data_IF_700752275600
#
_entry.id   IF_700752275600
#
_cell.length_a   1.000
_cell.length_b   1.000
_cell.length_c   1.000
_cell.angle_alpha   90.00
_cell.angle_beta   90.00
_cell.angle_gamma   90.00
#
_symmetry.space_group_name_H-M   'P 1'
#
loop_
_entity.id
_entity.type
_entity.pdbx_description
1 polymer ?
#
# COMPACT_ATOMS: atom_id res chain seq x y z
N UNK A 1 -20.33 -4.56 27.22
CA UNK A 1 -20.08 -3.29 27.13
C UNK A 1 -19.31 -2.74 25.41
N UNK A 2 -20.48 -2.60 24.51
CA UNK A 2 -20.00 -1.86 23.60
C UNK A 2 -20.12 -0.58 23.00
N UNK A 3 -17.98 -0.20 23.05
CA UNK A 3 -17.45 1.20 22.89
C UNK A 3 -17.56 1.20 21.81
N UNK A 4 -18.53 2.45 21.10
CA UNK A 4 -18.87 3.15 20.32
C UNK A 4 -17.50 3.87 19.73
N UNK A 5 -16.72 2.90 19.04
CA UNK A 5 -15.35 3.12 19.00
C UNK A 5 -15.46 3.80 17.42
N UNK A 6 -15.41 4.97 17.57
CA UNK A 6 -15.27 6.16 15.72
C UNK A 6 -13.84 6.65 15.86
N UNK A 7 -13.84 7.20 14.54
CA UNK A 7 -12.44 8.31 14.55
C UNK A 7 -11.76 8.97 15.72
N UNK A 8 -13.06 9.85 16.23
CA UNK A 8 -13.32 10.76 17.23
C UNK A 8 -12.98 10.45 18.25
N UNK A 9 -12.69 9.00 18.66
CA UNK A 9 -12.79 8.83 20.33
C UNK A 9 -11.96 7.50 20.25
N UNK A 10 -11.18 7.39 19.31
CA UNK A 10 -10.22 6.02 19.36
C UNK A 10 -8.79 6.57 20.04
N UNK A 11 -8.77 7.54 20.29
CA UNK A 11 -7.45 8.02 21.36
C UNK A 11 -7.61 7.72 22.37
N UNK A 12 -8.78 7.97 23.31
CA UNK A 12 -8.90 7.32 24.60
C UNK A 12 -9.27 5.68 24.45
N UNK A 13 -9.71 5.22 23.70
CA UNK A 13 -9.65 3.73 23.46
C UNK A 13 -7.69 3.24 23.54
N UNK A 14 -7.40 3.76 22.47
CA UNK A 14 -5.88 3.36 22.62
C UNK A 14 -4.85 3.69 23.85
N UNK A 15 -5.10 4.61 24.53
CA UNK A 15 -4.62 5.14 25.97
C UNK A 15 -5.17 3.66 26.98
N UNK A 16 -6.73 3.83 27.30
CA UNK A 16 -7.57 2.86 27.90
C UNK A 16 -6.85 1.32 27.72
N UNK A 17 -6.18 0.69 26.64
CA UNK A 17 -5.86 -0.59 26.33
C UNK A 17 -4.35 -0.38 26.47
N UNK A 18 -3.57 -0.06 26.55
CA UNK A 18 -2.17 0.77 26.75
C UNK A 18 -1.94 0.66 27.67
N UNK A 19 -2.61 1.24 28.82
CA UNK A 19 -2.95 1.76 30.29
C UNK A 19 -3.07 0.34 31.22
N UNK A 20 -4.14 -0.90 30.50
CA UNK A 20 -4.37 -1.65 31.30
C UNK A 20 -3.09 -2.64 30.94
N UNK A 21 -2.58 -3.14 29.07
CA UNK A 21 -1.48 -4.03 29.32
C UNK A 21 -0.05 -3.64 29.82
N UNK A 22 0.26 -2.07 29.60
CA UNK A 22 1.83 -1.91 30.06
C UNK A 22 1.95 -1.84 31.53
N UNK A 23 0.49 -1.41 32.59
CA UNK A 23 0.89 -0.79 33.57
C UNK A 23 1.03 0.35 33.88
N UNK A 24 1.73 1.48 32.99
CA UNK A 24 2.16 2.56 33.26
C UNK A 24 1.18 3.98 32.84
N UNK A 25 1.38 4.27 34.08
CA UNK A 25 0.12 5.67 34.01
C UNK A 25 0.41 6.54 33.27
N UNK A 26 1.20 7.28 32.74
CA UNK A 26 1.23 8.07 31.70
C UNK A 26 2.23 7.83 30.38
N UNK A 27 1.65 6.96 29.48
CA UNK A 27 1.81 7.08 28.06
C UNK A 27 1.58 8.10 27.40
N UNK A 28 2.69 8.52 26.57
CA UNK A 28 3.41 9.24 25.83
C UNK A 28 2.97 8.66 24.56
N UNK A 29 1.75 8.98 23.84
CA UNK A 29 1.53 8.82 22.50
C UNK A 29 2.34 9.79 21.55
N UNK A 30 3.00 8.83 19.86
CA UNK A 30 3.57 9.80 19.11
C UNK A 30 2.70 10.66 18.34
N UNK A 31 3.13 11.85 18.64
CA UNK A 31 3.11 12.95 18.35
C UNK A 31 2.28 12.61 16.71
N UNK A 32 1.03 13.21 16.03
CA UNK A 32 0.69 13.16 14.88
C UNK A 32 1.70 13.24 13.38
N UNK A 33 2.40 14.11 13.78
CA UNK A 33 3.58 14.31 12.98
C UNK A 33 4.49 12.89 12.81
N UNK A 34 4.73 12.47 13.71
CA UNK A 34 5.08 11.25 13.86
C UNK A 34 4.76 10.01 13.14
N UNK A 35 3.54 9.88 13.56
CA UNK A 35 3.04 8.81 12.64
C UNK A 35 2.17 9.60 11.50
N UNK A 36 2.28 10.38 10.82
CA UNK A 36 2.47 10.91 9.52
C UNK A 36 3.77 10.32 8.54
N UNK A 37 4.73 10.50 9.51
CA UNK A 37 6.14 10.09 8.97
C UNK A 37 6.29 8.90 8.69
N UNK A 38 5.90 7.97 9.93
CA UNK A 38 5.80 6.18 9.50
C UNK A 38 4.94 6.01 8.57
N UNK A 39 4.01 6.37 8.57
CA UNK A 39 2.76 5.65 7.17
C UNK A 39 3.18 6.25 6.20
N UNK A 40 4.17 7.46 5.81
CA UNK A 40 4.35 7.51 4.59
C UNK A 40 5.95 6.94 4.33
N UNK A 41 6.82 6.54 5.29
CA UNK A 41 8.13 5.61 4.78
C UNK A 41 7.20 4.32 4.68
N UNK A 42 6.55 3.76 5.76
CA UNK A 42 5.61 2.52 5.25
C UNK A 42 5.20 2.07 4.25
N UNK A 43 4.41 3.12 3.36
CA UNK A 43 3.55 3.26 2.27
C UNK A 43 5.23 2.94 1.27
N UNK A 44 6.63 3.45 1.51
CA UNK A 44 7.15 3.58 0.59
C UNK A 44 7.96 2.14 0.32
N UNK A 45 7.96 1.56 1.66
CA UNK A 45 8.26 0.36 1.78
C UNK A 45 7.39 -1.00 1.27
N UNK A 46 6.23 -0.54 1.58
CA UNK A 46 4.74 -1.64 0.69
C UNK A 46 4.63 -1.17 -0.81
N UNK A 47 5.65 -0.57 -1.06
CA UNK A 47 5.29 0.32 -2.80
C UNK A 47 6.84 -0.47 -3.06
N UNK A 48 7.96 -0.87 -2.72
CA UNK A 48 9.04 -1.58 -2.57
C UNK A 48 8.90 -3.09 -3.03
N UNK A 49 7.93 -3.87 -1.96
CA UNK A 49 7.66 -5.06 -1.19
C UNK A 49 6.81 -5.64 -2.29
N UNK A 50 6.23 -4.74 -2.84
CA UNK A 50 5.29 -5.21 -4.09
C UNK A 50 5.58 -5.15 -5.37
N UNK A 51 6.84 -4.14 -5.57
CA UNK A 51 7.83 -4.37 -6.92
C UNK A 51 8.63 -5.30 -6.44
N UNK A 52 9.30 -5.92 -5.56
CA UNK A 52 10.05 -6.91 -5.38
C UNK A 52 9.27 -8.66 -5.93
N UNK A 53 7.95 -8.32 -5.36
CA UNK A 53 7.13 -9.61 -5.75
C UNK A 53 6.63 -9.50 -7.35
N UNK A 54 6.50 -8.73 -7.71
CA UNK A 54 5.97 -8.55 -9.19
C UNK A 54 7.22 -8.64 -10.30
N UNK A 55 8.62 -8.21 -9.67
CA UNK A 55 9.61 -8.45 -10.78
C UNK A 55 10.05 -10.05 -10.63
N UNK A 56 10.02 -10.47 -8.98
CA UNK A 56 10.35 -11.97 -9.05
C UNK A 56 9.26 -12.73 -9.94
N UNK A 57 7.60 -12.31 -9.91
CA UNK A 57 6.61 -13.25 -10.27
C UNK A 57 7.44 -13.27 -12.13
N UNK A 58 7.85 -12.15 -12.70
CA UNK A 58 8.28 -12.00 -14.33
C UNK A 58 9.47 -12.92 -14.10
N UNK A 59 10.17 -12.66 -13.37
CA UNK A 59 11.54 -13.47 -14.03
C UNK A 59 11.21 -14.93 -13.76
N UNK A 60 10.31 -15.44 -12.77
CA UNK A 60 9.86 -17.18 -12.80
C UNK A 60 9.00 -17.00 -13.79
N UNK A 61 8.64 -16.40 -14.58
CA UNK A 61 7.33 -16.57 -16.10
C UNK A 61 5.84 -16.76 -15.36
N UNK A 62 5.59 -16.61 -14.35
CA UNK A 62 4.68 -16.46 -13.20
C UNK A 62 3.78 -15.53 -14.50
N UNK A 63 1.68 -15.88 -14.36
CA UNK A 63 1.11 -15.26 -14.74
C UNK A 63 0.47 -14.43 -13.60
N UNK A 64 0.70 -13.24 -13.73
CA UNK A 64 -0.21 -12.17 -13.08
C UNK A 64 -0.91 -11.93 -13.45
N UNK A 65 -2.54 -12.40 -12.65
CA UNK A 65 -3.91 -11.38 -12.88
C UNK A 65 -3.92 -9.97 -12.47
N UNK A 66 -4.53 -9.19 -13.09
CA UNK A 66 -5.02 -7.54 -12.56
C UNK A 66 -6.10 -7.32 -12.69
N UNK A 67 -6.50 -7.58 -10.82
CA UNK A 67 -8.03 -7.26 -10.90
C UNK A 67 -8.39 -5.79 -10.37
N UNK A 68 -9.23 -5.53 -11.04
CA UNK A 68 -9.84 -3.96 -10.08
C UNK A 68 -10.92 -4.21 -9.75
N UNK A 69 -11.57 -3.57 -8.60
CA UNK A 69 -12.84 -3.52 -7.74
C UNK A 69 -12.96 -1.59 -7.56
N UNK A 70 -14.05 -0.65 -7.49
CA UNK A 70 -14.66 0.06 -7.65
C UNK A 70 -15.81 0.49 -6.45
N UNK A 71 -15.47 1.61 -5.83
CA UNK A 71 -16.64 1.47 -4.76
C UNK A 71 -16.79 3.40 -4.77
N UNK A 72 -17.77 3.22 -4.09
CA UNK A 72 -18.42 4.88 -3.84
C UNK A 72 -18.89 5.13 -2.56
N UNK A 73 -18.10 6.13 -1.27
CA UNK A 73 -18.09 6.49 -0.31
C UNK A 73 -18.43 7.77 0.21
N UNK A 74 -19.74 8.48 0.30
CA UNK A 74 -19.29 9.79 0.75
C UNK A 74 -19.51 10.77 0.27
N UNK A 75 -20.09 10.25 -1.60
CA UNK A 75 -20.09 10.92 -2.94
C UNK A 75 -18.46 10.86 -3.68
N UNK A 76 -17.69 10.23 -2.92
CA UNK A 76 -16.33 10.11 -3.65
C UNK A 76 -16.54 8.74 -4.48
N UNK A 77 -15.67 8.44 -5.34
CA UNK A 77 -15.37 7.03 -5.77
C UNK A 77 -13.81 6.93 -5.77
N UNK A 78 -13.80 5.48 -5.62
CA UNK A 78 -12.16 4.82 -5.08
C UNK A 78 -12.54 3.66 -6.13
N UNK A 79 -11.06 3.20 -6.97
CA UNK A 79 -10.59 2.20 -7.72
C UNK A 79 -9.62 1.12 -6.56
N UNK A 80 -9.68 0.18 -6.16
CA UNK A 80 -8.58 -0.60 -5.78
C UNK A 80 -8.35 -1.19 -7.36
N UNK A 81 -6.62 -1.86 -6.87
CA UNK A 81 -5.75 -2.27 -8.25
C UNK A 81 -5.29 -3.33 -7.57
N UNK A 82 -5.35 -4.43 -7.83
CA UNK A 82 -4.65 -5.98 -7.46
C UNK A 82 -3.87 -6.90 -7.73
N UNK A 83 -2.73 -7.46 -7.94
CA UNK A 83 -2.23 -8.35 -8.59
C UNK A 83 -2.18 -9.56 -7.74
N UNK A 84 -3.26 -10.60 -8.66
CA UNK A 84 -3.16 -12.03 -8.19
C UNK A 84 -2.01 -13.07 -8.92
N UNK A 85 -1.72 -14.04 -8.22
CA UNK A 85 -0.52 -14.65 -8.35
C UNK A 85 -0.96 -16.05 -8.58
N UNK A 86 -0.32 -16.94 -8.99
CA UNK A 86 -0.61 -18.18 -9.15
C UNK A 86 -0.32 -19.08 -8.01
N UNK A 87 0.38 -19.06 -6.75
CA UNK A 87 0.14 -19.17 -5.78
C UNK A 87 -1.00 -18.65 -5.12
N UNK A 88 -2.41 -18.29 -5.18
CA UNK A 88 -3.29 -17.79 -4.94
C UNK A 88 -3.12 -16.55 -3.56
N UNK A 89 -1.89 -15.90 -3.75
CA UNK A 89 -1.88 -14.43 -3.08
C UNK A 89 -2.22 -13.13 -3.86
N UNK A 90 -2.65 -12.46 -3.27
CA UNK A 90 -3.01 -11.11 -3.76
C UNK A 90 -2.52 -10.10 -2.89
N UNK A 91 -1.93 -8.86 -3.73
CA UNK A 91 -1.57 -7.72 -3.22
C UNK A 91 -1.75 -6.95 -3.86
N UNK A 92 -2.49 -5.82 -3.23
CA UNK A 92 -3.06 -4.64 -3.25
C UNK A 92 -1.67 -3.75 -4.19
N UNK A 93 -1.93 -2.99 -5.04
CA UNK A 93 -1.08 -2.48 -5.89
C UNK A 93 -0.83 -0.98 -5.46
N UNK A 94 -2.65 -0.87 -5.22
CA UNK A 94 -3.03 0.79 -5.30
C UNK A 94 -4.76 1.03 -4.87
N UNK A 95 -4.59 1.80 -4.33
CA UNK A 95 -6.40 2.66 -4.06
C UNK A 95 -6.12 3.87 -4.23
N UNK A 96 -7.03 4.07 -5.36
CA UNK A 96 -6.85 5.25 -5.73
C UNK A 96 -8.60 6.11 -5.77
N UNK A 97 -8.90 7.57 -5.06
CA UNK A 97 -9.61 8.72 -5.75
C UNK A 97 -10.04 8.18 -7.18
N UNK A 98 -11.07 8.06 -7.58
CA UNK A 98 -11.70 8.17 -9.17
C UNK A 98 -12.49 9.79 -9.43
N UNK A 99 -12.21 9.98 -10.66
CA UNK A 99 -13.41 11.46 -11.10
C UNK A 99 -14.83 10.76 -11.31
N UNK A 100 -14.49 9.29 -11.49
CA UNK A 100 -16.09 9.14 -12.52
C UNK A 100 -15.49 7.04 -12.41
N UNK A 101 -16.78 6.25 -12.35
CA UNK A 101 -16.37 5.00 -12.41
C UNK A 101 -16.72 4.65 -13.83
N UNK A 102 -15.93 5.33 -15.05
CA UNK A 102 -15.56 5.17 -16.28
C UNK A 102 -14.46 3.96 -16.60
N UNK A 103 -14.15 3.08 -17.61
CA UNK A 103 -12.95 2.33 -18.39
C UNK A 103 -11.91 3.07 -18.17
N UNK A 104 -12.36 4.45 -18.68
CA UNK A 104 -11.13 5.75 -19.00
C UNK A 104 -10.82 5.98 -17.60
N UNK A 105 -11.07 6.17 -17.10
CA UNK A 105 -10.48 6.61 -15.56
C UNK A 105 -10.07 5.81 -15.11
N UNK A 106 -10.73 4.16 -15.33
CA UNK A 106 -10.26 3.53 -14.16
C UNK A 106 -8.57 3.18 -14.90
N UNK A 107 -8.65 3.12 -16.75
CA UNK A 107 -7.16 2.73 -17.03
C UNK A 107 -6.44 4.03 -16.88
N UNK A 108 -6.81 5.61 -16.70
CA UNK A 108 -5.84 6.62 -16.28
C UNK A 108 -5.28 6.23 -15.32
N UNK A 109 -5.78 6.11 -13.96
CA UNK A 109 -5.83 5.89 -12.44
C UNK A 109 -4.76 4.46 -12.58
N UNK A 110 -4.99 3.52 -13.57
CA UNK A 110 -3.93 2.40 -13.26
C UNK A 110 -2.83 2.56 -14.04
N UNK A 111 -2.44 3.70 -15.00
CA UNK A 111 -1.27 4.36 -15.64
C UNK A 111 -0.58 4.91 -14.29
N UNK A 112 -1.36 5.75 -13.49
CA UNK A 112 -0.87 6.62 -12.56
C UNK A 112 0.24 5.11 -11.42
N UNK A 113 -0.73 4.52 -10.96
CA UNK A 113 0.19 3.88 -9.88
C UNK A 113 0.85 3.04 -10.32
N UNK A 114 1.01 2.66 -11.75
CA UNK A 114 1.96 1.56 -12.46
C UNK A 114 3.57 2.88 -12.89
N UNK A 115 3.06 3.72 -13.34
CA UNK A 115 4.33 5.22 -13.56
C UNK A 115 5.07 5.22 -12.05
N UNK A 116 4.10 5.10 -10.97
CA UNK A 116 4.85 4.74 -9.22
C UNK A 116 5.47 4.40 -9.61
N UNK A 117 5.80 2.99 -9.78
CA UNK A 117 6.62 1.61 -9.77
C UNK A 117 7.60 2.00 -10.88
N UNK A 118 7.11 2.29 -11.72
CA UNK A 118 8.47 2.48 -12.70
C UNK A 118 9.41 3.51 -12.61
N UNK A 119 8.87 4.91 -11.32
CA UNK A 119 9.95 6.09 -11.05
C UNK A 119 10.48 4.84 -9.70
N UNK A 120 10.16 4.35 -9.51
CA UNK A 120 11.15 3.67 -8.06
C UNK A 120 12.17 2.66 -8.59
N UNK A 121 11.61 2.42 -10.04
CA UNK A 121 13.00 1.46 -10.31
C UNK A 121 13.89 2.09 -10.79
N UNK A 122 13.30 3.49 -11.84
CA UNK A 122 14.83 4.31 -12.53
C UNK A 122 15.33 4.60 -11.14
N UNK A 123 15.09 5.09 -10.15
CA UNK A 123 15.79 5.92 -9.12
C UNK A 123 16.66 4.82 -7.98
N UNK A 124 16.59 3.81 -8.38
CA UNK A 124 17.06 2.54 -7.73
C UNK A 124 17.98 1.93 -9.12
N UNK A 125 19.51 1.51 -8.87
CA UNK A 125 20.70 1.49 -9.50
C UNK A 125 19.97 -0.41 -9.80
N UNK A 126 19.63 -0.78 -10.62
CA UNK A 126 19.32 -2.31 -10.79
C UNK A 126 20.98 -2.89 -10.45
N UNK A 127 20.58 -3.79 -9.46
CA UNK A 127 21.66 -4.64 -9.61
C UNK A 127 22.42 -5.73 -11.06
N UNK A 128 23.94 -4.98 -11.75
CA UNK A 128 24.33 -5.61 -12.54
C UNK A 128 23.99 -6.88 -12.31
N UNK A 129 23.52 -7.35 -13.65
CA UNK A 129 23.10 -8.91 -13.47
C UNK A 129 25.00 -9.50 -13.69
N UNK A 130 25.26 -10.38 -12.82
CA UNK A 130 26.57 -10.71 -13.15
C UNK A 130 26.27 -11.54 -14.19
N UNK A 131 26.95 -11.10 -15.54
CA UNK A 131 27.29 -11.95 -16.45
C UNK A 131 28.07 -10.95 -18.01
N UNK A 132 28.74 -9.97 -17.80
CA UNK A 132 29.47 -9.28 -18.40
C UNK A 132 30.83 -10.23 -18.73
N UNK A 133 30.93 -10.85 -19.76
CA UNK A 133 31.92 -11.87 -19.85
C UNK A 133 32.96 -10.71 -20.40
N UNK A 134 33.82 -9.82 -19.94
CA UNK A 134 34.98 -8.77 -20.52
C UNK A 134 35.55 -10.03 -21.38
N UNK A 135 35.66 -10.38 -22.81
CA UNK A 135 36.78 -10.45 -23.65
C UNK A 135 37.91 -9.36 -23.38
#
# INVERSE_FOLDING_TARGET
MMQNVCANNVESVIRSVLKHLSQISDIRLPRKTFAKCMFLEGRALAQLQCLDVLIKAAVDGEAVILGTDGTTKWGHKYGTYDASFSDGSVQVIGLREMSSGSAECTLYVLKEVILIFLNIIQRSPLPCSKNCICH
#
